data_IF_628040890090
#
_entry.id   IF_628040890090
#
_cell.length_a   1.000
_cell.length_b   1.000
_cell.length_c   1.000
_cell.angle_alpha   90.00
_cell.angle_beta   90.00
_cell.angle_gamma   90.00
#
_symmetry.space_group_name_H-M   'P 1'
#
loop_
_entity.id
_entity.type
_entity.pdbx_description
1 polymer ?
#
# COMPACT_ATOMS: atom_id res chain seq x y z
N UNK A 1 -16.94 24.71 19.76
CA UNK A 1 -16.69 24.96 18.71
C UNK A 1 -17.17 24.29 17.59
N UNK A 2 -18.74 24.30 17.44
CA UNK A 2 -19.47 23.31 16.78
C UNK A 2 -19.20 23.94 15.51
N UNK A 3 -17.92 23.22 14.74
CA UNK A 3 -18.50 22.80 13.33
C UNK A 3 -19.23 21.64 12.87
N UNK A 4 -20.62 21.98 13.35
CA UNK A 4 -21.35 20.89 12.94
C UNK A 4 -20.82 20.22 11.12
N UNK A 5 -20.36 19.61 10.84
CA UNK A 5 -20.46 18.73 9.67
C UNK A 5 -21.56 18.40 9.27
N UNK A 6 -21.82 19.17 8.10
CA UNK A 6 -23.16 19.28 7.66
C UNK A 6 -23.03 17.48 6.66
N UNK A 7 -23.30 16.93 7.02
CA UNK A 7 -23.86 15.40 5.93
C UNK A 7 -23.71 15.93 4.55
N UNK A 8 -22.61 15.42 3.87
CA UNK A 8 -22.43 15.55 2.73
C UNK A 8 -23.27 14.61 1.60
N UNK A 9 -24.54 14.81 0.92
CA UNK A 9 -24.13 13.81 -0.19
C UNK A 9 -23.66 13.73 -1.05
N UNK A 10 -23.20 11.89 -1.15
CA UNK A 10 -22.31 11.98 -1.62
C UNK A 10 -22.33 10.49 -3.44
N UNK A 11 -21.61 10.51 -4.19
CA UNK A 11 -21.82 9.46 -4.94
C UNK A 11 -20.58 9.56 -5.57
N UNK A 12 -20.70 8.15 -5.55
CA UNK A 12 -19.38 7.29 -6.09
C UNK A 12 -19.80 6.94 -7.86
N UNK A 13 -19.04 7.02 -8.65
CA UNK A 13 -19.29 6.44 -9.81
C UNK A 13 -17.87 5.41 -10.28
N UNK A 14 -18.09 3.94 -10.54
CA UNK A 14 -17.46 3.28 -10.73
C UNK A 14 -17.91 2.31 -12.00
N UNK A 15 -16.58 2.16 -12.96
CA UNK A 15 -17.26 1.34 -14.15
C UNK A 15 -17.17 0.09 -14.39
N UNK A 16 -16.12 -0.40 -13.68
CA UNK A 16 -16.48 -1.62 -13.29
C UNK A 16 -17.25 -2.83 -12.31
N UNK A 17 -18.09 -3.91 -12.68
CA UNK A 17 -19.11 -4.52 -11.69
C UNK A 17 -19.21 -4.36 -10.51
N UNK A 18 -17.72 -4.53 -9.96
CA UNK A 18 -17.66 -4.57 -8.40
C UNK A 18 -17.06 -3.39 -8.13
N UNK A 19 -17.10 -2.54 -6.60
CA UNK A 19 -16.32 -1.45 -6.01
C UNK A 19 -15.00 -2.38 -5.62
N UNK A 20 -14.16 -1.64 -4.89
CA UNK A 20 -13.01 -1.69 -4.61
C UNK A 20 -11.77 -1.42 -5.49
N UNK A 21 -11.76 -1.37 -6.65
CA UNK A 21 -11.01 -0.74 -8.18
C UNK A 21 -9.81 -1.94 -7.97
N UNK A 22 -8.75 -1.86 -8.40
CA UNK A 22 -7.45 -2.35 -8.64
C UNK A 22 -7.35 -3.39 -6.97
N UNK A 23 -6.67 -2.59 -6.16
CA UNK A 23 -6.03 -3.45 -5.12
C UNK A 23 -7.22 -4.57 -4.40
N UNK A 24 -8.34 -4.33 -4.09
CA UNK A 24 -9.45 -5.33 -4.03
C UNK A 24 -9.99 -6.58 -5.17
N UNK A 25 -9.79 -6.28 -6.61
CA UNK A 25 -10.64 -6.63 -7.96
C UNK A 25 -9.02 -7.58 -7.88
N UNK A 26 -7.98 -7.06 -8.52
CA UNK A 26 -6.90 -7.84 -9.68
C UNK A 26 -5.27 -7.26 -8.75
N UNK A 27 -5.05 -6.85 -7.33
CA UNK A 27 -4.19 -6.59 -6.98
C UNK A 27 -3.92 -6.78 -5.60
N UNK A 28 -3.36 -6.31 -4.45
CA UNK A 28 -3.39 -6.93 -3.27
C UNK A 28 -3.98 -7.94 -2.46
N UNK A 29 -5.30 -7.50 -2.60
CA UNK A 29 -6.22 -9.01 -1.92
C UNK A 29 -5.98 -10.18 -2.70
N UNK A 30 -5.97 -10.48 -4.32
CA UNK A 30 -6.07 -11.53 -4.82
C UNK A 30 -4.53 -12.50 -5.20
N UNK A 31 -3.63 -11.15 -4.66
CA UNK A 31 -1.96 -11.64 -4.67
C UNK A 31 -2.04 -12.26 -2.97
N UNK A 32 -2.41 -11.45 -2.34
CA UNK A 32 -1.64 -11.88 -0.99
C UNK A 32 -2.51 -13.33 -0.19
N UNK A 33 -4.04 -13.62 -1.18
CA UNK A 33 -4.67 -14.74 -0.80
C UNK A 33 -3.71 -15.91 -1.16
N UNK A 34 -3.05 -15.69 -3.03
CA UNK A 34 -2.12 -16.47 -3.58
C UNK A 34 -0.97 -17.26 -2.93
N UNK A 35 0.09 -16.09 -2.54
CA UNK A 35 1.07 -15.94 -1.66
C UNK A 35 1.19 -16.84 -0.08
N UNK A 36 -0.54 -16.24 0.68
CA UNK A 36 -0.61 -16.91 1.98
C UNK A 36 -0.55 -18.81 1.17
N UNK A 37 -1.29 -18.72 0.41
CA UNK A 37 -1.92 -20.54 0.30
C UNK A 37 -0.88 -21.03 -0.93
N UNK A 38 -0.43 -20.88 -1.47
CA UNK A 38 1.25 -21.28 -1.87
C UNK A 38 2.19 -21.41 -1.19
N UNK A 39 2.49 -20.50 -0.06
CA UNK A 39 3.29 -20.76 1.34
C UNK A 39 2.84 -22.02 1.92
N UNK A 40 1.55 -21.92 2.58
CA UNK A 40 1.72 -23.41 3.31
C UNK A 40 1.86 -24.51 2.31
N UNK A 41 1.19 -24.04 1.11
CA UNK A 41 1.74 -25.51 0.41
C UNK A 41 3.27 -25.86 -0.13
N UNK A 42 3.80 -24.97 -0.34
CA UNK A 42 5.75 -25.20 0.29
C UNK A 42 5.69 -25.73 1.76
N UNK A 43 5.37 -25.20 2.67
CA UNK A 43 5.49 -25.63 4.19
C UNK A 43 4.97 -27.14 3.83
N UNK A 44 4.23 -27.83 3.25
CA UNK A 44 3.61 -28.80 3.50
C UNK A 44 4.64 -29.52 2.58
N UNK A 45 4.75 -28.84 1.03
CA UNK A 45 5.63 -30.11 0.15
C UNK A 45 7.01 -30.14 0.07
N UNK A 46 7.73 -29.08 0.54
CA UNK A 46 9.08 -29.19 0.98
C UNK A 46 9.83 -29.87 2.10
N UNK A 47 9.24 -30.21 3.17
CA UNK A 47 9.39 -31.00 3.85
C UNK A 47 9.68 -30.34 5.27
N UNK A 48 9.14 -28.53 5.21
CA UNK A 48 9.60 -27.95 6.55
C UNK A 48 8.62 -28.52 7.56
N UNK A 49 7.15 -29.22 7.24
CA UNK A 49 6.41 -29.70 8.20
C UNK A 49 7.07 -30.88 8.77
N UNK A 50 7.67 -31.92 8.03
CA UNK A 50 8.38 -33.25 8.33
C UNK A 50 9.62 -32.82 9.40
N UNK A 51 10.02 -31.46 9.03
CA UNK A 51 11.14 -31.38 10.19
C UNK A 51 10.69 -30.87 11.51
N UNK A 52 9.72 -30.49 11.72
CA UNK A 52 8.72 -30.77 12.73
C UNK A 52 7.95 -31.25 13.45
N UNK A 53 8.62 -32.74 13.07
CA UNK A 53 7.60 -33.92 13.35
C UNK A 53 6.61 -34.21 12.62
N UNK A 54 5.97 -33.16 11.56
CA UNK A 54 4.05 -33.27 11.31
C UNK A 54 4.86 -33.88 9.69
N UNK A 55 4.00 -35.22 10.05
CA UNK A 55 4.09 -36.08 8.86
C UNK A 55 2.92 -36.05 8.27
N UNK A 56 3.66 -35.36 6.34
CA UNK A 56 1.89 -35.19 5.38
C UNK A 56 2.81 -36.13 4.45
N UNK A 57 1.54 -36.94 3.96
CA UNK A 57 1.57 -37.94 2.71
C UNK A 57 0.80 -37.62 1.93
N UNK A 58 1.44 -37.46 0.44
CA UNK A 58 0.41 -37.37 -0.88
C UNK A 58 -0.25 -35.54 -1.32
N UNK A 59 0.49 -34.82 -0.43
CA UNK A 59 0.19 -33.61 -0.70
C UNK A 59 0.34 -33.40 -2.39
N UNK A 60 -1.16 -32.97 -2.74
CA UNK A 60 -1.11 -32.10 -3.94
C UNK A 60 -2.00 -31.24 -4.68
N UNK A 61 -1.53 -30.04 -5.40
CA UNK A 61 -2.01 -28.84 -5.43
C UNK A 61 -3.60 -29.30 -6.47
N UNK A 62 -4.60 -28.76 -5.87
CA UNK A 62 -5.59 -28.27 -6.40
C UNK A 62 -6.18 -27.10 -6.65
N UNK A 63 -5.48 -26.52 -7.81
CA UNK A 63 -5.55 -25.09 -8.30
C UNK A 63 -6.96 -24.78 -8.78
N UNK A 64 -7.55 -25.11 -9.27
CA UNK A 64 -8.84 -24.60 -9.02
C UNK A 64 -9.61 -24.66 -7.83
N UNK A 65 -9.38 -25.23 -6.80
CA UNK A 65 -9.80 -24.74 -5.10
C UNK A 65 -9.19 -23.84 -4.76
N UNK A 66 -7.72 -23.83 -4.93
CA UNK A 66 -7.02 -22.20 -4.50
C UNK A 66 -7.52 -21.39 -4.99
N UNK A 67 -7.87 -21.25 -6.67
CA UNK A 67 -8.18 -19.75 -6.99
C UNK A 67 -9.66 -19.62 -6.49
N UNK A 68 -10.42 -20.80 -6.88
CA UNK A 68 -11.72 -20.70 -5.90
C UNK A 68 -11.33 -20.01 -4.56
N UNK A 69 -10.44 -20.19 -3.33
CA UNK A 69 -10.86 -19.59 -2.11
C UNK A 69 -10.01 -17.67 -2.64
N UNK A 70 -9.41 -17.71 -3.31
CA UNK A 70 -9.48 -16.37 -3.67
C UNK A 70 -10.46 -15.22 -3.96
N UNK A 71 -11.09 -16.09 -4.88
CA UNK A 71 -12.22 -15.75 -5.45
C UNK A 71 -13.18 -15.66 -4.12
N UNK A 72 -13.43 -15.86 -3.64
CA UNK A 72 -14.63 -16.23 -2.72
C UNK A 72 -13.97 -14.90 -1.65
N UNK A 73 -12.55 -14.32 -1.61
CA UNK A 73 -11.89 -13.84 -0.46
C UNK A 73 -12.63 -12.30 -1.47
N UNK A 74 -11.71 -11.84 -2.49
CA UNK A 74 -12.95 -10.55 -3.08
C UNK A 74 -14.01 -10.97 -2.92
N UNK A 75 -15.07 -11.67 -3.79
CA UNK A 75 -16.18 -11.47 -3.24
C UNK A 75 -16.88 -11.05 -1.98
N UNK A 76 -16.29 -11.63 -0.83
CA UNK A 76 -16.52 -11.06 0.49
C UNK A 76 -16.12 -10.18 0.74
N UNK A 77 -15.06 -9.32 0.16
CA UNK A 77 -14.69 -7.82 0.59
C UNK A 77 -15.70 -6.64 -0.25
N UNK A 78 -15.58 -7.26 -1.61
CA UNK A 78 -16.34 -6.06 -2.62
C UNK A 78 -17.82 -6.19 -2.00
N UNK A 79 -18.35 -7.48 -1.79
CA UNK A 79 -19.54 -6.93 -0.78
C UNK A 79 -19.94 -6.23 0.16
N UNK A 80 -18.71 -6.31 1.21
CA UNK A 80 -18.23 -5.66 2.32
C UNK A 80 -18.23 -4.23 1.78
N UNK A 81 -17.77 -3.41 0.94
CA UNK A 81 -17.85 -1.91 0.41
C UNK A 81 -18.88 -1.32 -0.09
N UNK A 82 -19.56 -2.57 -0.56
CA UNK A 82 -21.14 -2.49 -1.35
C UNK A 82 -22.32 -2.35 0.05
N UNK A 83 -22.14 -3.44 0.80
CA UNK A 83 -22.76 -2.91 2.57
C UNK A 83 -22.21 -1.60 3.09
N UNK A 84 -21.09 -1.17 3.10
CA UNK A 84 -20.49 -0.09 3.67
C UNK A 84 -21.20 1.05 3.04
N UNK A 85 -21.23 1.29 2.15
CA UNK A 85 -21.69 2.12 0.57
C UNK A 85 -23.53 2.50 1.38
N UNK A 86 -24.11 1.43 1.49
CA UNK A 86 -25.44 1.50 1.71
C UNK A 86 -25.50 2.26 3.34
N UNK A 87 -24.47 1.63 3.68
CA UNK A 87 -24.95 2.10 5.49
C UNK A 87 -24.72 3.69 5.72
N UNK A 88 -24.04 4.28 4.95
CA UNK A 88 -23.13 5.41 4.48
C UNK A 88 -23.59 6.07 3.65
N UNK A 89 -25.02 5.81 2.89
CA UNK A 89 -26.44 6.66 2.39
C UNK A 89 -25.31 7.18 1.06
N UNK A 90 -24.26 6.37 1.00
CA UNK A 90 -23.49 6.77 -0.53
C UNK A 90 -23.94 6.34 -1.76
N UNK A 91 -24.37 7.17 -2.66
CA UNK A 91 -25.23 6.68 -4.19
C UNK A 91 -23.78 6.16 -4.91
N UNK A 92 -24.54 5.44 -5.32
CA UNK A 92 -23.30 3.94 -6.16
C UNK A 92 -23.86 4.47 -7.79
N UNK A 93 -23.22 4.83 -8.48
CA UNK A 93 -23.43 4.29 -9.93
C UNK A 93 -22.70 3.90 -11.06
N UNK A 94 -23.23 2.57 -11.41
CA UNK A 94 -21.89 2.02 -11.87
C UNK A 94 -22.30 2.24 -13.99
N UNK A 95 -20.92 3.05 -13.74
CA UNK A 95 -20.49 4.04 -15.25
C UNK A 95 -19.03 4.68 -15.41
N UNK A 96 -19.02 4.94 -16.64
CA UNK A 96 -18.17 5.58 -17.03
C UNK A 96 -18.53 6.90 -16.25
N UNK A 97 -17.50 7.50 -15.71
CA UNK A 97 -17.54 9.28 -15.41
C UNK A 97 -16.92 9.64 -16.31
N UNK A 98 -17.61 11.00 -16.97
CA UNK A 98 -16.63 11.74 -17.55
C UNK A 98 -16.90 13.47 -16.64
N UNK A 99 -16.15 14.06 -16.64
CA UNK A 99 -15.83 15.78 -16.08
C UNK A 99 -16.23 16.55 -17.24
N UNK A 100 -17.48 17.12 -17.33
CA UNK A 100 -18.03 17.79 -18.20
C UNK A 100 -18.34 19.25 -18.58
N UNK A 101 -17.81 19.53 -16.67
CA UNK A 101 -17.73 21.04 -16.84
C UNK A 101 -17.33 20.82 -15.19
N UNK A 102 -16.56 22.21 -14.37
CA UNK A 102 -16.47 22.47 -13.44
C UNK A 102 -17.21 21.48 -11.90
N UNK A 103 -18.63 21.65 -12.45
CA UNK A 103 -19.51 21.29 -11.66
C UNK A 103 -20.26 19.89 -11.89
N UNK A 104 -19.89 19.36 -12.93
CA UNK A 104 -20.87 18.13 -13.70
C UNK A 104 -19.84 17.02 -13.89
N UNK A 105 -20.79 15.93 -13.81
CA UNK A 105 -19.91 15.10 -14.18
C UNK A 105 -20.93 13.92 -14.72
N UNK A 106 -20.66 12.99 -15.93
CA UNK A 106 -22.12 12.73 -16.65
C UNK A 106 -21.17 10.79 -16.46
N UNK A 107 -22.23 10.01 -15.83
CA UNK A 107 -21.72 8.62 -16.07
C UNK A 107 -22.57 7.82 -17.25
N UNK A 108 -22.33 7.32 -18.09
CA UNK A 108 -22.48 6.41 -19.08
C UNK A 108 -22.12 5.19 -18.71
N UNK A 109 -23.54 4.52 -18.61
CA UNK A 109 -23.71 2.70 -18.00
C UNK A 109 -23.36 2.55 -19.09
N UNK A 110 -23.66 0.52 -19.07
CA UNK A 110 -23.52 -0.03 -19.75
C UNK A 110 -24.21 -0.13 -21.10
N UNK A 111 -25.37 -0.07 -20.73
CA UNK A 111 -27.32 0.27 -22.32
C UNK A 111 -27.25 1.18 -22.65
N UNK A 112 -25.82 1.90 -22.40
CA UNK A 112 -26.23 3.39 -23.33
C UNK A 112 -26.30 4.57 -22.51
N UNK A 113 -27.53 4.31 -21.47
CA UNK A 113 -27.35 5.47 -20.49
C UNK A 113 -26.97 6.85 -20.08
N UNK A 114 -26.80 7.47 -20.15
CA UNK A 114 -26.58 8.86 -18.93
C UNK A 114 -27.04 9.22 -17.81
N UNK A 115 -26.08 9.01 -17.14
CA UNK A 115 -26.98 10.22 -15.83
C UNK A 115 -25.78 10.78 -15.25
N UNK A 116 -26.45 12.22 -15.17
CA UNK A 116 -25.77 13.79 -14.61
C UNK A 116 -25.83 13.95 -13.20
N UNK A 117 -24.67 14.36 -12.85
CA UNK A 117 -24.64 14.36 -11.35
C UNK A 117 -23.93 15.99 -11.81
N UNK A 118 -24.64 16.99 -10.67
CA UNK A 118 -24.09 18.37 -10.68
C UNK A 118 -23.86 18.02 -9.01
N UNK A 119 -22.55 18.88 -9.20
CA UNK A 119 -21.99 18.83 -8.03
C UNK A 119 -21.45 19.83 -7.31
N UNK A 120 -20.63 20.20 -6.35
CA UNK A 120 -20.50 21.59 -5.67
C UNK A 120 -18.60 21.12 -5.94
N UNK A 121 -18.02 19.76 -5.26
CA UNK A 121 -16.85 19.15 -5.51
C UNK A 121 -16.72 17.64 -6.44
N UNK A 122 -15.87 17.48 -7.06
CA UNK A 122 -15.50 16.60 -7.67
C UNK A 122 -14.10 15.80 -7.51
N UNK A 123 -13.59 14.65 -6.98
CA UNK A 123 -12.50 14.11 -6.00
C UNK A 123 -12.41 12.90 -7.23
N UNK A 124 -11.14 12.81 -7.64
CA UNK A 124 -10.51 11.83 -9.11
C UNK A 124 -9.91 11.09 -8.27
N UNK A 125 -10.34 9.94 -8.40
CA UNK A 125 -9.39 8.55 -7.64
C UNK A 125 -9.12 7.29 -8.90
N UNK A 126 -9.24 8.21 -9.90
CA UNK A 126 -9.37 6.78 -11.08
C UNK A 126 -8.48 5.80 -11.24
N UNK A 127 -7.30 6.18 -10.54
CA UNK A 127 -6.40 4.94 -9.95
C UNK A 127 -5.20 4.90 -11.06
N UNK A 128 -4.57 3.57 -11.55
CA UNK A 128 -3.75 3.43 -12.37
C UNK A 128 -4.26 2.30 -13.40
N UNK A 129 -3.20 1.90 -14.09
CA UNK A 129 -3.06 0.42 -15.41
C UNK A 129 -2.03 -0.04 -15.56
N UNK A 130 -1.68 -1.05 -16.22
CA UNK A 130 -0.07 -1.88 -15.90
C UNK A 130 0.22 -1.01 -17.21
N UNK A 131 1.86 -0.84 -17.02
CA UNK A 131 2.60 0.23 -17.93
C UNK A 131 2.70 -1.32 -19.26
N UNK A 132 2.00 -0.82 -20.24
CA UNK A 132 2.60 -1.74 -21.77
C UNK A 132 3.91 -1.84 -21.62
N UNK A 133 4.37 -2.49 -22.22
CA UNK A 133 5.96 -3.13 -22.80
C UNK A 133 6.33 -2.94 -24.30
N UNK A 134 6.68 -1.62 -24.72
CA UNK A 134 7.04 -1.72 -26.40
C UNK A 134 7.71 -2.97 -26.19
N UNK A 135 7.58 -3.70 -27.65
CA UNK A 135 8.86 -4.22 -28.32
C UNK A 135 9.20 -5.64 -27.53
N UNK A 136 8.56 -6.32 -26.92
CA UNK A 136 8.49 -7.56 -27.23
C UNK A 136 8.17 -8.35 -28.73
N UNK A 137 9.66 -8.29 -29.31
CA UNK A 137 9.37 -9.21 -30.72
C UNK A 137 9.67 -10.43 -30.27
N UNK A 138 8.67 -11.33 -30.68
CA UNK A 138 8.89 -12.56 -30.67
C UNK A 138 10.14 -13.18 -31.53
N UNK A 139 11.53 -13.27 -31.12
CA UNK A 139 12.55 -13.84 -31.94
C UNK A 139 12.78 -15.73 -32.26
N UNK A 140 11.86 -16.14 -31.54
CA UNK A 140 11.80 -17.77 -31.58
C UNK A 140 12.92 -18.39 -31.13
N UNK A 141 13.88 -17.59 -30.49
CA UNK A 141 15.11 -18.08 -29.71
C UNK A 141 15.01 -18.42 -28.38
N UNK A 142 14.21 -17.67 -27.49
CA UNK A 142 13.25 -18.43 -26.20
C UNK A 142 12.04 -18.31 -26.31
N UNK A 143 11.74 -19.71 -25.90
CA UNK A 143 9.99 -20.66 -25.87
C UNK A 143 9.72 -20.69 -24.17
N UNK A 144 8.83 -19.75 -24.20
CA UNK A 144 8.34 -19.76 -22.50
C UNK A 144 6.55 -20.16 -23.02
N UNK A 145 5.92 -21.09 -21.77
CA UNK A 145 4.77 -21.05 -21.81
C UNK A 145 3.85 -20.06 -21.37
N UNK A 146 4.30 -19.40 -20.20
CA UNK A 146 3.67 -18.22 -20.23
C UNK A 146 5.10 -16.60 -19.82
N UNK A 147 4.32 -15.68 -20.15
CA UNK A 147 5.65 -14.45 -20.19
C UNK A 147 4.14 -13.45 -18.81
N UNK A 148 4.54 -13.21 -17.81
CA UNK A 148 4.26 -12.07 -16.86
C UNK A 148 5.09 -10.68 -17.17
N UNK A 149 4.08 -9.40 -17.89
CA UNK A 149 4.63 -8.23 -18.07
C UNK A 149 4.64 -7.52 -16.77
N UNK A 150 5.74 -7.04 -15.78
CA UNK A 150 5.50 -6.22 -14.49
C UNK A 150 6.23 -5.14 -14.56
N UNK A 151 6.56 -4.35 -15.39
CA UNK A 151 7.67 -3.53 -15.69
C UNK A 151 7.15 -2.12 -14.70
N UNK A 152 5.97 -2.01 -14.36
CA UNK A 152 5.22 -0.86 -13.44
C UNK A 152 3.90 -0.48 -13.91
N UNK A 153 3.55 0.70 -13.15
CA UNK A 153 2.19 1.00 -13.57
C UNK A 153 1.81 2.29 -13.33
N UNK A 154 0.83 2.64 -14.68
CA UNK A 154 0.85 4.62 -14.81
C UNK A 154 -0.72 4.92 -14.81
N UNK A 155 -0.71 6.52 -14.40
CA UNK A 155 -1.76 6.71 -13.59
C UNK A 155 -2.87 6.84 -14.67
N UNK A 156 -4.00 6.02 -14.83
CA UNK A 156 -5.61 6.09 -15.63
C UNK A 156 -6.11 7.14 -15.34
N UNK A 157 -6.28 7.94 -17.07
CA UNK A 157 -6.81 9.20 -17.11
C UNK A 157 -7.42 9.38 -18.35
N UNK A 158 -7.67 8.31 -19.01
CA UNK A 158 -7.94 8.14 -20.28
C UNK A 158 -9.78 8.47 -20.08
N UNK A 159 -10.31 8.94 -20.89
CA UNK A 159 -12.08 9.61 -21.24
C UNK A 159 -12.25 10.22 -19.71
N UNK A 160 -11.51 10.49 -19.10
CA UNK A 160 -12.11 11.49 -17.70
C UNK A 160 -12.27 12.60 -18.24
N UNK A 161 -12.48 13.40 -19.49
CA UNK A 161 -12.75 14.73 -19.41
C UNK A 161 -12.00 15.95 -19.04
N UNK A 162 -10.77 15.73 -18.65
CA UNK A 162 -10.18 16.68 -17.74
C UNK A 162 -9.44 17.96 -18.75
N UNK A 163 -9.20 18.04 -20.47
CA UNK A 163 -9.73 18.92 -21.06
C UNK A 163 -10.57 19.91 -20.93
N UNK A 164 -12.15 19.52 -20.78
CA UNK A 164 -13.12 20.14 -20.71
C UNK A 164 -13.04 21.48 -19.51
N UNK A 165 -12.23 21.08 -18.54
CA UNK A 165 -11.83 21.61 -17.55
C UNK A 165 -10.53 22.38 -17.75
N UNK A 166 -9.95 21.96 -19.02
CA UNK A 166 -8.45 23.04 -18.46
C UNK A 166 -7.54 22.08 -17.52
N UNK A 167 -7.67 21.19 -16.96
CA UNK A 167 -6.74 20.23 -16.03
C UNK A 167 -5.70 19.72 -17.18
N UNK A 168 -4.19 19.84 -17.21
CA UNK A 168 -3.40 19.72 -18.09
C UNK A 168 -2.34 18.96 -16.69
N UNK A 169 -2.33 17.20 -17.44
CA UNK A 169 -1.11 16.26 -16.86
C UNK A 169 0.41 16.71 -17.02
N UNK A 170 1.17 15.78 -15.93
CA UNK A 170 2.34 16.39 -16.10
C UNK A 170 3.06 15.46 -17.30
N UNK A 171 4.08 15.44 -17.11
CA UNK A 171 5.47 14.70 -17.91
C UNK A 171 5.35 13.44 -17.85
N UNK A 172 4.56 12.69 -16.72
CA UNK A 172 4.62 11.32 -16.12
C UNK A 172 2.88 10.96 -16.12
N UNK A 173 1.93 11.61 -17.10
CA UNK A 173 0.53 11.55 -17.15
C UNK A 173 -0.25 11.60 -16.04
N UNK A 174 0.34 11.81 -14.84
CA UNK A 174 -0.61 12.14 -13.52
C UNK A 174 -1.51 13.87 -13.33
N UNK A 175 -2.35 14.00 -12.55
CA UNK A 175 -3.01 15.05 -12.42
C UNK A 175 -1.89 15.87 -11.48
N UNK A 176 -1.58 17.24 -11.92
CA UNK A 176 -0.60 18.02 -10.67
C UNK A 176 -1.94 18.37 -9.71
N UNK A 177 -1.36 18.47 -8.39
CA UNK A 177 -2.44 18.99 -6.96
C UNK A 177 -1.65 19.70 -6.48
N UNK A 178 -1.91 20.56 -5.66
CA UNK A 178 -1.11 21.24 -4.16
C UNK A 178 -1.65 20.81 -2.97
N UNK A 179 -1.05 21.10 -2.15
CA UNK A 179 -0.81 20.20 -0.82
C UNK A 179 -2.33 20.18 -0.03
N UNK A 180 -3.38 20.73 -1.06
CA UNK A 180 -5.02 20.07 -0.29
C UNK A 180 -5.68 19.77 -1.31
N UNK A 181 -5.07 18.33 -2.07
CA UNK A 181 -5.27 17.86 -3.19
C UNK A 181 -5.50 18.58 -4.02
N UNK A 182 -6.06 19.78 -4.68
CA UNK A 182 -6.88 20.58 -5.42
C UNK A 182 -6.11 20.54 -6.66
N UNK A 183 -6.65 20.35 -7.81
CA UNK A 183 -6.02 20.50 -8.96
C UNK A 183 -5.82 22.48 -9.27
N UNK A 184 -5.67 22.72 -10.69
CA UNK A 184 -5.70 23.76 -10.93
C UNK A 184 -7.06 24.73 -10.94
N UNK A 185 -8.37 23.79 -11.17
CA UNK A 185 -9.65 24.26 -10.70
C UNK A 185 -9.98 23.83 -9.36
N UNK A 186 -10.05 24.54 -8.60
CA UNK A 186 -10.05 25.05 -6.70
C UNK A 186 -11.47 23.93 -6.58
N UNK A 187 -12.27 23.62 -7.22
CA UNK A 187 -13.13 22.17 -6.92
C UNK A 187 -13.31 20.76 -7.11
N UNK A 188 -11.92 20.36 -7.91
CA UNK A 188 -11.81 19.41 -8.51
C UNK A 188 -10.45 18.68 -7.65
N UNK A 189 -10.75 17.62 -7.23
CA UNK A 189 -9.19 17.15 -6.48
C UNK A 189 -8.77 15.54 -6.83
N UNK A 190 -7.62 15.20 -7.12
CA UNK A 190 -7.10 14.30 -7.22
C UNK A 190 -6.52 13.65 -5.93
N UNK A 191 -6.27 11.77 -5.95
CA UNK A 191 -6.07 11.57 -4.66
C UNK A 191 -5.26 10.11 -5.42
N UNK A 192 -4.53 9.21 -4.95
CA UNK A 192 -4.08 7.92 -5.06
C UNK A 192 -2.95 7.57 -6.07
N UNK A 193 -2.84 6.36 -6.75
CA UNK A 193 -2.36 6.63 -7.99
C UNK A 193 -2.56 7.30 -8.90
N UNK A 194 -3.34 8.06 -9.38
CA UNK A 194 -3.37 8.99 -10.81
C UNK A 194 -2.72 10.52 -10.42
N UNK A 195 -2.14 11.13 -9.24
CA UNK A 195 -1.23 11.92 -8.85
C UNK A 195 0.11 11.34 -8.55
N UNK A 196 1.19 12.30 -8.14
CA UNK A 196 2.47 11.98 -7.43
C UNK A 196 2.39 10.81 -5.77
N UNK A 197 3.71 10.90 -5.85
CA UNK A 197 3.82 9.99 -4.79
C UNK A 197 4.08 8.21 -5.02
N UNK A 198 3.87 7.62 -3.73
CA UNK A 198 4.15 6.12 -3.71
C UNK A 198 2.97 5.44 -4.24
N UNK A 199 2.29 4.63 -5.43
CA UNK A 199 1.73 3.90 -5.87
C UNK A 199 0.85 2.67 -4.75
N UNK A 200 0.49 3.42 -3.65
CA UNK A 200 0.43 2.38 -3.00
C UNK A 200 -1.39 2.52 -2.20
N UNK A 201 -1.80 1.71 -1.76
CA UNK A 201 -3.28 1.53 -1.17
C UNK A 201 -3.64 2.18 0.16
N UNK A 202 -2.63 2.20 0.89
CA UNK A 202 -3.02 3.10 2.11
C UNK A 202 -2.68 4.37 2.06
N UNK A 203 -1.74 4.85 0.95
CA UNK A 203 -1.20 6.00 0.56
C UNK A 203 -2.67 6.88 0.05
N UNK A 204 -3.30 6.20 -0.55
CA UNK A 204 -4.78 6.68 -1.49
C UNK A 204 -5.98 6.80 -0.61
N UNK A 205 -5.73 6.08 0.46
CA UNK A 205 -6.89 5.64 1.34
C UNK A 205 -7.02 6.93 2.40
N UNK A 206 -5.69 7.03 2.62
CA UNK A 206 -4.82 8.07 3.82
C UNK A 206 -5.51 9.72 2.92
N UNK A 207 -4.51 9.97 1.75
CA UNK A 207 -5.24 10.87 1.17
C UNK A 207 -6.29 11.31 0.80
N UNK A 208 -7.21 10.50 0.37
CA UNK A 208 -8.88 10.30 0.59
C UNK A 208 -9.57 11.35 1.28
N UNK A 209 -9.25 10.64 2.93
CA UNK A 209 -9.65 11.35 4.20
C UNK A 209 -9.06 12.60 4.33
N UNK A 210 -7.72 12.45 4.90
CA UNK A 210 -7.26 14.38 4.67
C UNK A 210 -8.12 15.41 3.49
N UNK A 211 -7.73 14.42 2.14
CA UNK A 211 -8.67 15.46 0.95
C UNK A 211 -10.53 16.17 1.41
N UNK A 212 -10.82 15.06 1.76
CA UNK A 212 -12.22 15.23 2.65
C UNK A 212 -12.51 15.96 3.66
N UNK A 213 -11.81 15.80 4.67
CA UNK A 213 -11.85 16.37 5.71
C UNK A 213 -11.50 18.38 5.16
N UNK A 214 -10.58 18.50 4.52
CA UNK A 214 -9.86 19.46 3.81
C UNK A 214 -10.92 20.06 3.16
N UNK A 215 -11.92 19.86 2.28
CA UNK A 215 -12.85 20.11 2.06
C UNK A 215 -14.48 20.69 2.50
N UNK A 216 -13.72 20.29 4.17
CA UNK A 216 -14.79 20.58 5.11
C UNK A 216 -14.10 21.49 6.12
N UNK A 217 -12.89 22.40 5.38
CA UNK A 217 -12.01 23.49 6.51
C UNK A 217 -11.37 22.79 7.70
N UNK A 218 -10.88 21.18 7.48
CA UNK A 218 -10.32 20.61 8.31
C UNK A 218 -8.32 20.88 7.86
N UNK A 219 -7.64 20.63 8.67
CA UNK A 219 -5.96 20.82 8.68
C UNK A 219 -5.81 19.76 7.54
N UNK A 220 -5.29 19.59 6.36
CA UNK A 220 -4.42 18.46 5.84
C UNK A 220 -3.08 18.49 5.60
N UNK A 221 -2.94 17.17 6.26
CA UNK A 221 -1.58 16.53 6.43
C UNK A 221 -1.10 15.15 6.46
N UNK A 222 -0.31 15.32 5.21
CA UNK A 222 0.33 13.34 4.83
C UNK A 222 2.25 13.64 4.83
N UNK A 223 2.60 12.96 6.13
CA UNK A 223 4.28 12.86 5.80
C UNK A 223 4.31 11.55 4.79
N UNK A 224 4.49 11.79 3.36
CA UNK A 224 4.87 10.73 2.74
C UNK A 224 5.90 9.75 3.13
N UNK A 225 7.40 10.23 3.97
CA UNK A 225 8.16 10.05 4.79
C UNK A 225 7.84 8.64 5.46
N UNK A 226 6.77 8.80 5.79
CA UNK A 226 5.99 8.21 7.41
C UNK A 226 4.82 6.86 6.76
N UNK A 227 5.16 7.15 5.20
CA UNK A 227 4.45 5.71 4.21
C UNK A 227 4.87 4.82 4.44
N UNK A 228 5.00 3.45 4.70
CA UNK A 228 5.62 2.27 4.69
C UNK A 228 5.54 1.65 3.54
N UNK A 229 6.04 0.78 3.04
CA UNK A 229 6.40 -0.26 2.03
C UNK A 229 6.72 -1.72 2.24
N UNK A 230 5.69 -2.45 1.74
CA UNK A 230 5.55 -4.20 1.73
C UNK A 230 5.79 -5.14 0.90
N UNK A 231 6.62 -5.70 0.48
CA UNK A 231 6.66 -6.83 -0.14
C UNK A 231 6.44 -8.07 0.61
N UNK A 232 5.29 -8.69 0.15
CA UNK A 232 4.85 -10.25 0.97
C UNK A 232 5.59 -11.53 0.35
N UNK A 233 6.66 -11.18 0.43
CA UNK A 233 7.40 -12.60 0.09
C UNK A 233 7.70 -13.14 1.63
N UNK A 234 7.94 -14.55 1.06
CA UNK A 234 8.53 -15.47 2.42
C UNK A 234 10.11 -14.96 2.57
N UNK A 235 10.63 -14.52 3.51
CA UNK A 235 10.46 -13.87 3.98
C UNK A 235 9.92 -12.65 3.33
N UNK A 236 9.28 -11.94 4.28
CA UNK A 236 8.64 -10.44 4.23
C UNK A 236 9.72 -9.56 4.28
N UNK A 237 9.43 -8.10 3.08
CA UNK A 237 9.94 -7.18 2.97
C UNK A 237 9.80 -5.80 3.56
N UNK A 238 9.81 -4.88 4.50
CA UNK A 238 9.23 -3.65 4.48
C UNK A 238 10.13 -2.61 5.27
N UNK A 239 9.51 -1.33 4.92
CA UNK A 239 10.59 -0.42 4.38
C UNK A 239 9.49 0.81 5.39
N UNK A 240 10.49 2.00 6.22
CA UNK A 240 9.63 3.48 6.26
C UNK A 240 10.81 4.52 6.50
N UNK A 241 10.36 5.57 5.74
CA UNK A 241 11.49 6.27 5.99
C UNK A 241 12.43 6.46 4.73
N UNK A 242 13.65 7.20 5.28
CA UNK A 242 14.92 6.93 3.97
C UNK A 242 15.72 5.64 4.05
N UNK A 243 16.19 5.31 3.59
CA UNK A 243 17.55 4.73 2.83
C UNK A 243 18.80 5.43 2.89
N UNK A 244 19.96 4.09 3.04
CA UNK A 244 21.26 4.97 2.86
C UNK A 244 21.72 5.92 1.83
N UNK A 245 21.39 5.29 0.84
CA UNK A 245 21.46 6.19 -0.10
C UNK A 245 21.47 7.38 -0.43
N UNK A 246 19.46 7.69 -0.01
CA UNK A 246 18.96 8.81 -0.13
C UNK A 246 19.80 10.12 0.97
N UNK A 247 20.33 8.89 2.06
CA UNK A 247 20.64 9.92 3.14
C UNK A 247 22.12 10.37 2.61
N UNK A 248 23.28 9.37 1.94
CA UNK A 248 24.39 10.02 1.57
C UNK A 248 24.44 10.44 0.55
N UNK A 249 23.21 11.07 -0.31
CA UNK A 249 23.17 11.54 -1.29
C UNK A 249 22.51 12.99 -0.92
N UNK A 250 22.01 13.17 0.42
CA UNK A 250 21.65 14.42 1.21
C UNK A 250 22.58 14.81 1.84
N UNK A 251 24.16 14.54 2.39
CA UNK A 251 24.47 14.66 3.30
C UNK A 251 24.57 14.47 4.35
N UNK A 252 23.36 14.08 4.77
CA UNK A 252 22.66 13.65 6.31
C UNK A 252 23.65 12.81 7.06
N UNK A 253 24.43 12.99 8.14
CA UNK A 253 25.12 11.72 8.86
C UNK A 253 24.29 10.96 9.68
N UNK A 254 24.40 9.65 9.46
CA UNK A 254 23.45 8.44 10.55
C UNK A 254 24.47 7.71 11.07
N UNK A 255 23.68 6.89 12.44
CA UNK A 255 24.06 5.75 12.67
C UNK A 255 23.22 4.42 12.07
N UNK A 256 23.88 3.54 12.50
CA UNK A 256 23.46 2.00 11.81
C UNK A 256 23.22 1.42 12.79
N UNK A 257 22.09 0.52 13.24
CA UNK A 257 21.61 -0.64 13.51
C UNK A 257 21.56 -1.76 12.95
N UNK A 258 21.93 -2.85 13.47
CA UNK A 258 21.39 -4.15 12.53
C UNK A 258 21.10 -5.19 13.75
N UNK A 259 20.17 -5.93 13.42
CA UNK A 259 20.10 -7.24 14.23
C UNK A 259 19.60 -8.53 13.35
N UNK A 260 19.45 -9.78 13.28
CA UNK A 260 19.61 -10.28 12.16
C UNK A 260 18.12 -11.61 13.14
N UNK A 261 17.62 -12.35 12.42
CA UNK A 261 16.23 -12.64 13.15
C UNK A 261 16.96 -14.27 13.19
N UNK A 262 17.68 -14.62 13.14
CA UNK A 262 18.60 -15.38 13.50
C UNK A 262 19.04 -15.55 15.32
N UNK A 263 18.89 -14.53 15.91
CA UNK A 263 19.37 -14.20 16.94
C UNK A 263 18.10 -14.24 17.73
N UNK A 264 16.62 -13.80 17.06
CA UNK A 264 15.58 -13.57 17.60
C UNK A 264 14.71 -14.50 18.08
N UNK A 265 14.32 -14.85 19.64
CA UNK A 265 13.99 -16.05 20.45
C UNK A 265 12.71 -16.75 19.58
N UNK A 266 11.66 -15.26 18.85
CA UNK A 266 10.83 -16.28 18.81
C UNK A 266 10.72 -16.63 17.11
N UNK A 267 11.81 -15.86 16.50
CA UNK A 267 11.83 -16.31 15.18
C UNK A 267 12.35 -18.29 15.10
N UNK A 268 13.87 -18.33 15.77
CA UNK A 268 14.38 -19.47 16.53
C UNK A 268 13.60 -20.66 17.29
N UNK A 269 12.44 -20.42 17.48
CA UNK A 269 11.51 -21.23 18.11
C UNK A 269 10.57 -21.60 16.75
N UNK A 270 10.19 -20.63 16.19
CA UNK A 270 9.27 -20.66 14.49
C UNK A 270 10.05 -21.54 13.69
N UNK A 271 11.65 -21.69 13.73
CA UNK A 271 12.39 -22.04 12.60
C UNK A 271 12.48 -21.13 11.24
N UNK A 272 11.87 -20.17 11.32
CA UNK A 272 12.15 -18.91 10.60
C UNK A 272 12.94 -17.61 10.68
N UNK A 273 13.93 -17.74 10.64
CA UNK A 273 15.54 -16.95 11.10
C UNK A 273 15.75 -15.85 9.53
N UNK A 274 15.20 -16.23 8.83
CA UNK A 274 15.74 -15.52 7.32
C UNK A 274 15.86 -14.06 7.92
N UNK A 275 16.77 -13.06 7.57
CA UNK A 275 16.61 -11.56 7.51
C UNK A 275 17.55 -10.99 8.50
N UNK A 276 16.98 -10.31 8.63
CA UNK A 276 17.65 -8.53 10.06
C UNK A 276 16.97 -7.33 9.97
N UNK A 277 16.47 -7.11 10.86
CA UNK A 277 16.15 -5.32 10.64
C UNK A 277 17.35 -4.49 11.11
N UNK A 278 16.72 -3.33 10.44
CA UNK A 278 17.98 -2.07 9.91
C UNK A 278 17.23 -1.03 10.03
N UNK A 279 18.22 -0.31 11.13
CA UNK A 279 17.77 1.18 11.53
C UNK A 279 18.68 1.96 11.24
N UNK A 280 18.10 3.65 10.96
CA UNK A 280 18.88 4.53 10.76
C UNK A 280 18.46 5.91 11.55
N UNK A 281 19.76 6.35 12.32
CA UNK A 281 19.17 7.30 13.41
C UNK A 281 20.18 8.47 12.99
N UNK A 282 19.91 9.54 13.23
CA UNK A 282 20.45 10.69 12.73
C UNK A 282 21.78 10.63 14.00
N UNK A 283 22.73 10.96 13.62
CA UNK A 283 23.88 10.87 14.31
C UNK A 283 24.48 12.04 15.63
N UNK A 284 22.92 12.68 15.41
CA UNK A 284 23.84 13.97 16.80
C UNK A 284 22.47 13.80 17.61
N UNK A 285 21.46 13.83 17.22
CA UNK A 285 19.85 13.97 17.28
C UNK A 285 19.32 12.28 18.33
N UNK A 286 19.88 11.40 17.55
CA UNK A 286 19.54 10.16 18.02
C UNK A 286 17.98 9.67 16.75
N UNK A 287 17.33 10.30 16.82
CA UNK A 287 16.44 10.43 15.78
C UNK A 287 16.05 9.60 14.53
N UNK A 288 15.05 8.88 14.47
CA UNK A 288 14.79 7.80 13.19
C UNK A 288 14.92 8.34 12.52
N UNK A 289 15.56 7.87 11.51
CA UNK A 289 15.16 8.41 10.05
C UNK A 289 15.13 7.58 9.11
N UNK A 290 14.70 6.32 9.14
CA UNK A 290 14.37 5.06 8.25
C UNK A 290 14.66 3.40 9.42
N UNK A 291 13.83 3.08 8.82
CA UNK A 291 14.00 1.55 9.36
C UNK A 291 13.13 0.38 8.20
N UNK A 292 14.06 -0.63 7.96
CA UNK A 292 14.33 -1.33 6.89
C UNK A 292 14.32 -3.15 7.72
N UNK A 293 13.46 -3.48 7.51
CA UNK A 293 13.56 -5.07 7.36
C UNK A 293 12.88 -6.19 6.33
N UNK A 294 13.61 -7.28 6.62
CA UNK A 294 13.62 -8.31 5.62
C UNK A 294 13.44 -9.21 6.77
N UNK A 295 12.49 -10.13 7.05
CA UNK A 295 12.16 -11.38 7.66
C UNK A 295 10.80 -11.50 7.84
N UNK A 296 10.47 -12.59 9.05
CA UNK A 296 9.07 -12.74 9.55
C UNK A 296 8.17 -11.89 10.16
N UNK A 297 7.33 -11.23 9.74
CA UNK A 297 6.26 -10.53 10.06
C UNK A 297 6.56 -9.17 9.60
N UNK A 298 7.48 -8.55 9.13
CA UNK A 298 8.02 -7.64 8.55
C UNK A 298 7.07 -6.72 8.37
N UNK A 299 6.00 -7.06 7.69
CA UNK A 299 4.66 -6.10 7.41
C UNK A 299 3.85 -5.35 8.25
N UNK A 300 4.35 -6.48 9.56
CA UNK A 300 3.24 -5.99 10.80
C UNK A 300 4.18 -5.25 11.69
N UNK A 301 5.69 -5.65 11.49
CA UNK A 301 6.58 -4.80 12.79
C UNK A 301 6.57 -3.54 12.13
N UNK A 302 6.88 -3.17 10.83
CA UNK A 302 7.06 -1.75 10.10
C UNK A 302 6.19 -0.64 10.48
N UNK A 303 4.70 -1.09 11.43
CA UNK A 303 3.63 -0.11 11.42
C UNK A 303 4.13 0.51 12.75
N UNK A 304 4.83 -0.59 14.14
CA UNK A 304 5.51 0.01 15.23
C UNK A 304 6.30 1.67 14.69
N UNK A 305 7.40 0.81 13.81
CA UNK A 305 8.27 1.99 12.99
C UNK A 305 7.45 3.35 12.06
N UNK A 306 6.64 3.54 11.59
CA UNK A 306 5.50 3.81 11.02
C UNK A 306 5.64 5.00 12.49
N UNK A 307 5.04 4.48 12.93
CA UNK A 307 4.14 5.28 14.52
C UNK A 307 5.33 6.18 15.21
N UNK A 308 6.50 5.33 15.65
CA UNK A 308 7.97 5.55 16.31
C UNK A 308 8.00 6.91 15.35
N UNK A 309 8.14 7.08 13.81
CA UNK A 309 8.93 8.33 12.88
C UNK A 309 7.64 9.47 13.23
N UNK A 310 6.54 9.04 13.40
CA UNK A 310 5.11 10.40 13.06
C UNK A 310 5.18 11.14 14.70
N UNK A 311 5.71 10.34 15.41
CA UNK A 311 6.00 10.92 16.62
C UNK A 311 7.56 11.16 16.69
N UNK A 312 8.57 11.35 15.71
CA UNK A 312 9.66 11.86 16.02
C UNK A 312 10.58 11.20 16.89
N UNK A 313 10.28 9.93 17.55
CA UNK A 313 11.12 9.22 18.01
C UNK A 313 12.33 9.27 17.99
N UNK A 314 13.46 9.11 19.16
CA UNK A 314 14.52 8.28 19.01
C UNK A 314 14.97 7.03 19.15
N UNK A 315 15.98 6.46 18.36
CA UNK A 315 16.29 5.30 18.68
C UNK A 315 16.46 4.57 20.23
N UNK A 316 16.94 5.71 21.04
CA UNK A 316 16.92 5.18 22.27
C UNK A 316 15.39 4.89 22.67
N UNK A 317 14.05 5.77 22.13
CA UNK A 317 13.14 5.84 22.91
C UNK A 317 12.54 4.12 22.72
N UNK A 318 12.71 3.71 21.30
CA UNK A 318 12.43 2.61 21.35
C UNK A 318 13.00 1.41 21.65
N UNK A 319 14.63 1.84 22.10
CA UNK A 319 15.21 0.78 22.18
C UNK A 319 14.72 0.30 23.86
N UNK A 320 14.19 1.39 24.25
CA UNK A 320 13.80 1.38 26.06
C UNK A 320 12.31 0.94 25.97
N UNK A 321 11.64 0.81 25.14
CA UNK A 321 9.91 0.15 24.96
C UNK A 321 10.18 -1.64 25.26
N UNK A 322 9.52 -1.71 26.70
CA UNK A 322 8.78 -3.30 26.99
C UNK A 322 8.52 -3.94 26.20
N UNK A 323 9.23 -4.40 25.20
CA UNK A 323 8.89 -5.42 23.60
C UNK A 323 8.41 -6.80 24.37
N UNK A 324 7.66 -7.61 24.02
CA UNK A 324 7.03 -8.26 24.72
C UNK A 324 7.80 -9.65 24.60
N UNK A 325 7.80 -10.67 24.83
CA UNK A 325 8.85 -12.08 25.03
C UNK A 325 8.08 -13.25 25.26
N UNK A 326 8.51 -14.40 23.86
CA UNK A 326 9.24 -13.90 22.99
C UNK A 326 8.53 -13.36 21.72
N UNK A 327 8.84 -12.39 20.96
CA UNK A 327 8.05 -12.09 20.00
C UNK A 327 9.46 -11.08 18.67
N UNK A 328 9.16 -11.31 17.44
CA UNK A 328 9.87 -10.68 16.42
C UNK A 328 10.03 -9.40 16.66
N UNK A 329 9.29 -8.91 17.30
CA UNK A 329 9.51 -7.07 17.17
C UNK A 329 10.87 -7.09 18.22
N UNK A 330 10.95 -8.12 18.84
CA UNK A 330 12.34 -7.82 19.80
C UNK A 330 13.69 -7.28 19.27
N UNK A 331 13.31 -7.90 17.83
CA UNK A 331 14.53 -7.97 16.75
C UNK A 331 14.70 -6.34 16.87
N UNK A 332 13.42 -5.66 16.19
CA UNK A 332 13.31 -4.15 16.08
C UNK A 332 14.09 -3.49 17.32
N UNK A 333 13.94 -4.20 18.46
CA UNK A 333 14.27 -2.86 19.97
C UNK A 333 16.37 -3.44 19.95
N UNK A 334 16.46 -4.57 19.31
CA UNK A 334 17.70 -4.58 19.43
C UNK A 334 18.31 -4.28 18.29
N UNK A 335 17.48 -3.63 17.22
CA UNK A 335 18.57 -2.98 16.31
C UNK A 335 18.31 -1.41 16.70
N UNK A 336 17.24 -0.97 16.92
CA UNK A 336 17.55 0.42 17.74
C UNK A 336 18.42 0.59 18.83
N UNK A 337 18.60 -0.59 19.70
CA UNK A 337 19.74 -0.35 20.85
C UNK A 337 20.93 -0.44 20.35
N UNK A 338 21.54 -1.02 19.04
CA UNK A 338 22.77 -1.28 18.25
C UNK A 338 22.99 0.57 17.72
N UNK A 339 21.85 1.16 17.00
CA UNK A 339 21.84 2.22 16.28
C UNK A 339 22.46 3.05 17.44
N UNK A 340 21.23 2.95 18.35
CA UNK A 340 21.97 4.12 19.80
C UNK A 340 23.20 3.80 20.70
N UNK A 341 23.07 3.04 20.91
CA UNK A 341 24.48 2.29 22.23
C UNK A 341 25.20 1.63 21.46
N UNK A 342 25.38 1.47 20.07
CA UNK A 342 26.59 0.29 19.80
C UNK A 342 26.61 -0.92 19.83
N UNK A 343 25.59 -1.57 20.47
CA UNK A 343 25.43 -3.21 20.42
C UNK A 343 24.07 -3.65 20.67
N UNK A 344 23.59 -4.03 20.18
CA UNK A 344 23.06 -5.21 21.10
C UNK A 344 22.78 -6.06 22.13
N UNK A 345 21.77 -6.68 22.96
CA UNK A 345 22.27 -7.39 24.25
C UNK A 345 22.48 -8.52 23.61
N UNK A 346 21.34 -9.19 22.81
CA UNK A 346 21.29 -10.65 22.27
C UNK A 346 22.06 -10.70 20.61
N UNK A 347 22.66 -11.10 20.61
CA UNK A 347 22.98 -11.15 18.58
C UNK A 347 23.69 -12.83 18.23
#
# INVERSE_FOLDING_TARGET
MDACMEEKKTVCIEKNDTLGGTCLNVGCIPSKALLNNSHYYHMAHSGDLAARGIMVENVRLDLEALMGQKSKAVKALTGGIAQLFKKNQITHINGWGTITGPNTVVAKKSDGSEEVVNTKNIMIATGSEVTPFPGIEVDEETIFDVLLVSVGRRPFTEGLGLENVGIVKDDRGRIPVNNMFQTIVPNIHAIGDCIHGPMLAHKAEDEGIVCVEGMQGGHVHIDYNCVPSVVYTHPEVAWVGKNEEELKAEGIPYNVGKFPFAANSRAKTNNETDGFVKVLADKQTDRVLGVHIIGPAAGELINESVLAMEYGASAEDVARVCHAHPTCAEALREAHTAASFGKPINF
#
